data_IF_822618580058
#
_entry.id   IF_822618580058
#
_cell.length_a   1.000
_cell.length_b   1.000
_cell.length_c   1.000
_cell.angle_alpha   90.00
_cell.angle_beta   90.00
_cell.angle_gamma   90.00
#
_symmetry.space_group_name_H-M   'P 1'
#
loop_
_entity.id
_entity.type
_entity.pdbx_description
1 polymer ?
#
# COMPACT_ATOMS: atom_id res chain seq x y z
N UNK A 1 27.70 -1.29 6.87
CA UNK A 1 26.23 -0.40 6.98
C UNK A 1 25.52 -0.99 5.82
N UNK A 2 24.48 -1.21 6.29
CA UNK A 2 23.32 -2.39 6.01
C UNK A 2 23.59 -1.62 4.03
N UNK A 3 23.25 -2.29 3.32
CA UNK A 3 23.23 -2.41 1.56
C UNK A 3 22.03 -1.54 1.20
N UNK A 4 22.42 -0.40 0.55
CA UNK A 4 21.54 0.57 -0.23
C UNK A 4 20.13 -0.34 -0.82
N UNK A 5 18.87 -0.08 -1.02
CA UNK A 5 18.11 -0.75 -1.88
C UNK A 5 17.54 0.35 -2.49
N UNK A 6 16.75 -0.72 -3.67
CA UNK A 6 16.32 0.51 -4.78
C UNK A 6 15.03 -0.19 -4.58
N UNK A 7 13.84 0.90 -4.45
CA UNK A 7 12.21 0.53 -4.07
C UNK A 7 11.77 1.31 -5.52
N UNK A 8 10.93 0.65 -6.16
CA UNK A 8 10.29 1.39 -7.74
C UNK A 8 8.59 0.89 -7.22
N UNK A 9 8.20 2.40 -6.76
CA UNK A 9 6.38 2.10 -6.82
C UNK A 9 5.60 2.84 -8.17
N UNK A 10 5.14 1.38 -8.41
CA UNK A 10 4.51 1.08 -9.89
C UNK A 10 2.78 0.74 -9.11
N UNK A 11 2.13 1.38 -8.41
CA UNK A 11 0.88 1.41 -7.90
C UNK A 11 -0.08 2.67 -7.99
N UNK A 12 0.57 3.35 -8.48
CA UNK A 12 -0.29 4.76 -8.82
C UNK A 12 -0.27 5.40 -10.35
N UNK A 13 -0.91 6.75 -10.19
CA UNK A 13 -0.70 6.79 -11.93
C UNK A 13 0.45 8.05 -12.10
N UNK A 14 1.69 7.53 -10.80
CA UNK A 14 2.78 8.55 -11.24
C UNK A 14 3.80 7.18 -10.61
N UNK A 15 5.34 7.11 -11.50
CA UNK A 15 6.67 6.25 -11.48
C UNK A 15 6.70 6.99 -10.17
N UNK A 16 7.45 6.29 -8.98
CA UNK A 16 8.29 6.62 -8.41
C UNK A 16 9.78 5.74 -7.99
N UNK A 17 11.12 6.32 -7.79
CA UNK A 17 11.73 5.76 -7.73
C UNK A 17 12.81 5.86 -6.09
N UNK A 18 12.76 5.32 -5.41
CA UNK A 18 13.76 5.30 -4.25
C UNK A 18 14.96 4.30 -4.24
N UNK A 19 16.13 5.23 -3.69
CA UNK A 19 17.31 4.63 -2.87
C UNK A 19 17.12 4.65 -1.88
N UNK A 20 17.81 3.58 -0.69
CA UNK A 20 17.58 4.26 0.42
C UNK A 20 17.91 3.26 1.33
N UNK A 21 17.99 3.15 2.79
CA UNK A 21 18.42 1.88 3.57
C UNK A 21 17.10 1.80 4.55
N UNK A 22 17.06 1.26 5.45
CA UNK A 22 15.90 1.02 6.59
C UNK A 22 16.09 2.48 7.18
N UNK A 23 16.94 3.01 7.58
CA UNK A 23 17.74 4.38 8.35
C UNK A 23 17.83 5.78 7.46
N UNK A 24 17.37 5.55 6.29
CA UNK A 24 17.57 7.04 5.17
C UNK A 24 17.23 6.85 4.13
N UNK A 25 17.09 8.00 3.41
CA UNK A 25 16.45 7.98 1.90
C UNK A 25 17.95 8.76 0.99
N UNK A 26 18.95 8.03 0.26
CA UNK A 26 19.73 8.72 -0.16
C UNK A 26 19.39 9.72 -1.67
N UNK A 27 18.22 9.11 -2.44
CA UNK A 27 17.92 9.83 -3.30
C UNK A 27 16.39 9.23 -3.71
N UNK A 28 16.04 10.02 -4.34
CA UNK A 28 14.48 9.37 -5.11
C UNK A 28 14.10 10.53 -5.88
N UNK A 29 13.51 10.00 -7.03
CA UNK A 29 12.22 10.71 -7.89
C UNK A 29 11.07 10.66 -8.83
N UNK A 30 10.14 11.12 -8.81
CA UNK A 30 9.03 10.78 -9.63
C UNK A 30 8.74 11.36 -11.08
N UNK A 31 8.34 10.86 -11.54
CA UNK A 31 7.38 10.55 -13.37
C UNK A 31 6.69 10.29 -13.80
N UNK A 32 5.85 10.75 -14.74
CA UNK A 32 4.60 10.33 -15.14
C UNK A 32 4.56 8.79 -15.98
N UNK A 33 4.17 7.81 -16.00
CA UNK A 33 4.01 6.55 -17.07
C UNK A 33 4.04 7.08 -17.96
N UNK A 34 4.14 6.38 -19.32
CA UNK A 34 3.83 6.99 -20.71
C UNK A 34 2.08 6.20 -20.38
N UNK A 35 1.52 7.32 -21.88
CA UNK A 35 0.36 7.20 -22.04
C UNK A 35 0.51 5.50 -22.41
N UNK A 36 -0.95 4.91 -22.23
CA UNK A 36 -1.04 3.73 -22.69
C UNK A 36 0.06 2.15 -21.70
N UNK A 37 1.06 2.74 -21.22
CA UNK A 37 1.51 1.70 -20.31
C UNK A 37 1.23 1.45 -19.06
N UNK A 38 0.25 1.55 -18.32
CA UNK A 38 -0.52 1.28 -17.52
C UNK A 38 -2.23 2.13 -16.99
N UNK A 39 -2.80 1.18 -16.95
CA UNK A 39 -4.47 1.42 -16.48
C UNK A 39 -4.67 0.57 -15.39
N UNK A 40 -5.43 1.51 -14.39
CA UNK A 40 -6.10 1.16 -13.06
C UNK A 40 -5.05 0.82 -12.08
N UNK A 41 -3.54 0.94 -12.31
CA UNK A 41 -2.65 0.51 -11.69
C UNK A 41 -2.48 -1.24 -12.25
N UNK A 42 -2.52 -1.70 -13.07
CA UNK A 42 -2.09 -2.93 -13.67
C UNK A 42 -1.04 -1.97 -15.03
N UNK A 43 -0.13 -2.69 -15.33
CA UNK A 43 0.58 -2.76 -16.32
C UNK A 43 0.53 -3.60 -17.59
N UNK A 44 0.09 -2.49 -18.75
CA UNK A 44 -0.40 -3.15 -19.88
C UNK A 44 0.77 -3.34 -20.74
N UNK A 45 1.98 -2.30 -20.91
CA UNK A 45 2.92 -2.56 -21.67
C UNK A 45 4.15 -2.04 -20.98
N UNK A 46 4.62 -3.50 -20.39
CA UNK A 46 5.82 -3.67 -19.58
C UNK A 46 7.06 -3.01 -20.26
N UNK A 47 6.98 -3.14 -21.84
CA UNK A 47 8.08 -2.47 -22.54
C UNK A 47 8.45 -0.84 -22.43
N UNK A 48 7.44 -0.47 -22.60
CA UNK A 48 7.40 0.99 -22.55
C UNK A 48 7.42 1.91 -21.23
N UNK A 49 6.71 0.77 -20.34
CA UNK A 49 6.92 1.15 -18.98
C UNK A 49 8.77 1.59 -18.38
N UNK A 50 8.76 0.39 -18.99
CA UNK A 50 10.07 -0.30 -18.79
C UNK A 50 11.11 0.61 -18.94
N UNK A 51 11.12 1.59 -19.85
CA UNK A 51 11.77 2.40 -20.96
C UNK A 51 11.75 4.02 -20.19
N UNK A 52 10.61 4.31 -19.28
CA UNK A 52 10.40 5.50 -18.63
C UNK A 52 11.27 5.02 -17.34
N UNK A 53 11.18 4.12 -16.37
CA UNK A 53 11.88 3.48 -15.54
C UNK A 53 13.15 3.93 -15.70
N UNK A 54 13.86 3.45 -16.97
CA UNK A 54 15.26 3.09 -16.86
C UNK A 54 15.57 4.91 -17.05
N UNK A 55 14.87 5.52 -17.68
CA UNK A 55 15.33 7.31 -17.70
C UNK A 55 15.27 7.75 -16.61
N UNK A 56 13.77 7.49 -15.70
CA UNK A 56 14.12 7.82 -14.18
C UNK A 56 15.02 7.54 -13.33
N UNK A 57 15.53 5.94 -13.41
CA UNK A 57 16.69 5.89 -12.94
C UNK A 57 17.72 6.43 -13.12
N UNK A 58 18.32 6.43 -13.99
CA UNK A 58 19.57 7.07 -14.38
C UNK A 58 19.38 8.39 -14.33
N UNK A 59 17.92 9.25 -14.56
CA UNK A 59 18.09 10.99 -14.31
C UNK A 59 18.53 10.92 -12.73
N UNK A 60 17.62 9.84 -11.77
CA UNK A 60 17.94 9.91 -10.13
C UNK A 60 19.31 9.77 -10.08
N UNK A 61 19.78 9.06 -10.77
CA UNK A 61 21.72 8.59 -10.51
C UNK A 61 21.52 7.45 -9.56
N UNK A 62 20.32 6.97 -9.67
CA UNK A 62 20.61 5.42 -8.71
C UNK A 62 21.56 4.32 -9.22
N UNK A 63 22.16 4.03 -8.17
CA UNK A 63 23.07 2.95 -8.40
C UNK A 63 22.76 1.32 -8.30
N UNK A 64 21.70 1.44 -7.22
CA UNK A 64 21.44 -0.05 -7.46
C UNK A 64 20.62 -0.46 -8.57
N UNK A 65 20.71 -1.91 -8.68
CA UNK A 65 20.14 -2.55 -9.79
C UNK A 65 19.26 -3.36 -9.12
N UNK A 66 18.99 -4.01 -7.99
CA UNK A 66 17.84 -4.67 -7.36
C UNK A 66 16.79 -4.15 -7.01
N UNK A 67 15.83 -4.21 -7.73
CA UNK A 67 14.39 -3.71 -7.55
C UNK A 67 13.68 -4.32 -6.35
N UNK A 68 12.91 -3.79 -5.36
CA UNK A 68 12.08 -3.74 -4.63
C UNK A 68 10.47 -3.40 -5.32
N UNK A 69 9.35 -3.75 -5.47
CA UNK A 69 8.61 -3.28 -6.43
C UNK A 69 6.92 -2.99 -5.67
N UNK A 70 6.49 -1.93 -5.64
CA UNK A 70 5.48 -1.45 -5.12
C UNK A 70 4.15 -2.39 -6.32
N UNK A 71 3.56 -2.96 -6.12
CA UNK A 71 2.64 -2.96 -6.57
C UNK A 71 0.92 -2.34 -6.37
N UNK A 72 0.13 -1.82 -6.84
CA UNK A 72 -1.21 -1.45 -6.93
C UNK A 72 -2.10 -2.49 -6.12
N UNK A 73 -2.77 -2.62 -5.01
CA UNK A 73 -3.88 -3.41 -4.43
C UNK A 73 -5.27 -4.24 -5.07
N UNK A 74 -5.44 -3.28 -6.02
CA UNK A 74 -6.46 -3.33 -7.01
C UNK A 74 -5.81 -4.65 -7.86
N UNK A 75 -4.48 -5.08 -8.54
CA UNK A 75 -4.16 -6.51 -8.74
C UNK A 75 -4.19 -7.75 -7.81
N UNK A 76 -4.42 -7.43 -6.78
CA UNK A 76 -5.32 -8.83 -5.79
C UNK A 76 -5.64 -8.23 -4.83
N UNK A 77 -6.61 -9.89 -4.31
CA UNK A 77 -7.31 -9.43 -3.10
C UNK A 77 -6.58 -10.33 -1.60
N UNK A 78 -6.75 -9.31 -0.86
CA UNK A 78 -6.53 -10.10 0.50
C UNK A 78 -7.33 -10.24 1.68
N UNK A 79 -7.10 -11.21 2.90
CA UNK A 79 -7.77 -10.99 4.04
C UNK A 79 -7.10 -11.57 5.16
N UNK A 80 -7.25 -11.13 6.33
CA UNK A 80 -6.99 -11.43 7.83
C UNK A 80 -8.09 -12.16 8.27
N UNK A 81 -8.06 -13.31 9.04
CA UNK A 81 -8.40 -14.47 9.36
C UNK A 81 -8.16 -14.55 10.72
N UNK A 82 -9.12 -14.57 11.70
CA UNK A 82 -8.22 -15.22 13.17
C UNK A 82 -8.72 -16.57 13.26
N UNK A 83 -7.98 -17.43 13.74
CA UNK A 83 -8.14 -19.02 14.09
C UNK A 83 -7.62 -19.12 15.56
N UNK A 84 -7.98 -19.86 16.40
CA UNK A 84 -7.82 -20.44 16.84
C UNK A 84 -6.17 -21.27 17.00
N UNK A 85 -5.48 -21.04 17.66
CA UNK A 85 -3.86 -21.72 18.08
C UNK A 85 -3.96 -22.94 17.66
N UNK A 86 -5.12 -23.97 18.12
CA UNK A 86 -4.77 -25.16 17.42
C UNK A 86 -5.54 -25.53 16.15
N UNK A 87 -6.00 -24.59 15.29
CA UNK A 87 -6.60 -25.11 14.42
C UNK A 87 -5.99 -25.70 13.13
N UNK A 88 -5.67 -26.58 12.71
CA UNK A 88 -5.31 -27.70 11.74
C UNK A 88 -4.83 -26.71 10.34
N UNK A 89 -3.95 -27.12 9.51
CA UNK A 89 -3.61 -26.09 8.16
C UNK A 89 -4.30 -26.35 6.64
N UNK A 90 -5.26 -27.77 7.35
CA UNK A 90 -6.40 -27.95 6.12
C UNK A 90 -7.63 -27.56 6.04
N UNK A 91 -8.21 -27.31 7.94
CA UNK A 91 -9.18 -26.02 7.71
C UNK A 91 -9.34 -24.57 7.89
N UNK A 92 -8.09 -24.02 7.94
CA UNK A 92 -7.34 -23.10 7.78
C UNK A 92 -7.59 -22.71 5.81
N UNK A 93 -6.57 -24.01 4.77
CA UNK A 93 -7.09 -23.79 3.68
C UNK A 93 -8.73 -23.69 3.53
N UNK A 94 -8.95 -24.65 3.96
CA UNK A 94 -10.67 -24.43 3.76
C UNK A 94 -11.40 -23.20 4.14
N UNK A 95 -11.36 -22.73 4.79
CA UNK A 95 -11.50 -21.43 5.06
C UNK A 95 -11.03 -20.27 4.09
N UNK A 96 -10.13 -20.35 3.42
CA UNK A 96 -9.49 -19.53 2.68
C UNK A 96 -10.06 -20.03 1.41
N UNK A 97 -10.08 -21.04 0.67
CA UNK A 97 -10.60 -20.78 -0.45
C UNK A 97 -12.12 -21.12 -0.10
N UNK A 98 -12.51 -20.78 0.45
CA UNK A 98 -14.08 -20.26 0.63
C UNK A 98 -14.28 -18.79 0.92
N UNK A 99 -13.46 -17.74 1.35
CA UNK A 99 -13.35 -16.36 1.61
C UNK A 99 -12.64 -15.90 0.39
N UNK A 100 -11.74 -16.74 -0.30
CA UNK A 100 -11.80 -15.67 -1.43
C UNK A 100 -12.02 -15.90 -3.04
N UNK A 101 -12.45 -14.93 -3.57
CA UNK A 101 -12.51 -15.25 -5.07
C UNK A 101 -12.09 -16.59 -5.91
N UNK A 102 -12.69 -17.65 -6.15
CA UNK A 102 -12.28 -18.66 -7.01
C UNK A 102 -11.05 -18.96 -7.87
N UNK A 103 -10.37 -18.98 -7.71
CA UNK A 103 -8.48 -19.31 -8.36
C UNK A 103 -9.22 -19.77 -9.82
N UNK A 104 -8.81 -19.13 -10.26
CA UNK A 104 -8.55 -18.84 -11.67
C UNK A 104 -6.98 -19.43 -12.04
N UNK A 105 -6.13 -20.41 -13.32
CA UNK A 105 -5.06 -20.74 -13.00
C UNK A 105 -4.15 -19.40 -13.42
N UNK A 106 -4.90 -18.24 -13.56
CA UNK A 106 -4.02 -16.99 -13.61
C UNK A 106 -3.98 -16.45 -12.02
N UNK A 107 -4.54 -17.21 -10.86
CA UNK A 107 -4.37 -16.85 -9.84
C UNK A 107 -3.29 -17.43 -8.96
N UNK A 108 -2.58 -16.86 -7.68
CA UNK A 108 -1.53 -17.30 -6.83
C UNK A 108 -1.96 -16.85 -5.78
N UNK A 109 -1.72 -17.76 -4.34
CA UNK A 109 -2.56 -17.65 -2.81
C UNK A 109 -0.94 -17.82 -2.18
N UNK A 110 -0.99 -17.03 -1.54
CA UNK A 110 0.26 -16.90 -0.64
C UNK A 110 -0.54 -16.58 1.20
N UNK A 111 -0.18 -17.18 2.34
CA UNK A 111 -0.46 -16.79 3.30
C UNK A 111 0.97 -16.94 4.21
N UNK A 112 0.55 -16.03 5.40
CA UNK A 112 1.61 -16.02 6.42
C UNK A 112 0.80 -15.63 7.46
N UNK A 113 1.38 -16.26 8.61
CA UNK A 113 1.19 -16.13 9.92
C UNK A 113 1.78 -14.48 10.40
N UNK A 114 0.70 -13.63 10.97
CA UNK A 114 1.09 -12.65 11.48
C UNK A 114 0.19 -11.83 12.93
N UNK A 115 0.89 -11.15 13.69
CA UNK A 115 0.46 -10.97 15.03
C UNK A 115 0.58 -12.15 16.41
N UNK A 116 1.68 -13.08 15.96
CA UNK A 116 2.03 -13.93 16.99
C UNK A 116 1.63 -13.33 18.30
N UNK A 117 0.82 -14.14 19.19
CA UNK A 117 0.08 -14.11 20.39
C UNK A 117 -1.07 -13.94 20.72
N UNK A 118 -1.48 -13.71 21.64
CA UNK A 118 -3.46 -13.49 22.54
C UNK A 118 -4.12 -14.98 22.28
N UNK A 119 -3.52 -16.00 22.20
CA UNK A 119 -3.88 -17.13 21.79
C UNK A 119 -5.01 -17.98 20.34
N UNK A 120 -4.86 -16.16 19.75
CA UNK A 120 -5.39 -16.89 18.19
C UNK A 120 -4.31 -16.83 17.41
N UNK A 121 -4.31 -17.50 16.43
CA UNK A 121 -3.40 -17.48 14.85
C UNK A 121 -3.84 -16.28 13.50
N UNK A 122 -3.59 -15.54 13.79
CA UNK A 122 -3.99 -14.66 12.81
C UNK A 122 -3.38 -14.69 11.09
N UNK A 123 -3.64 -14.99 10.28
CA UNK A 123 -3.65 -15.43 9.10
C UNK A 123 -3.80 -14.19 7.83
N UNK A 124 -2.52 -13.59 7.25
CA UNK A 124 -2.64 -13.11 6.54
C UNK A 124 -2.28 -13.61 4.78
N UNK A 125 -3.96 -13.73 4.51
CA UNK A 125 -3.63 -14.17 2.98
C UNK A 125 -4.26 -13.39 1.77
N UNK A 126 -3.22 -13.61 0.53
CA UNK A 126 -3.42 -12.77 -0.36
C UNK A 126 -3.66 -13.56 -1.49
N UNK A 127 -4.24 -13.17 -2.40
CA UNK A 127 -4.37 -13.78 -4.04
C UNK A 127 -4.18 -12.65 -4.89
N UNK A 128 -3.62 -12.82 -5.69
CA UNK A 128 -2.90 -12.05 -6.91
C UNK A 128 -3.05 -12.65 -8.39
N UNK A 129 -3.19 -11.63 -8.99
CA UNK A 129 -2.61 -12.18 -10.70
C UNK A 129 -1.25 -12.15 -11.02
N UNK A 130 -0.75 -13.19 -11.43
CA UNK A 130 0.15 -13.84 -11.74
C UNK A 130 0.34 -12.91 -13.20
N UNK A 131 -0.04 -12.54 -13.94
CA UNK A 131 0.10 -11.94 -15.40
C UNK A 131 0.61 -10.59 -14.63
N UNK A 132 0.08 -9.74 -13.99
CA UNK A 132 0.56 -8.58 -13.64
C UNK A 132 1.47 -8.54 -12.25
N UNK A 133 2.03 -9.55 -12.04
CA UNK A 133 3.39 -9.97 -10.89
C UNK A 133 4.67 -9.97 -12.39
N UNK A 134 4.27 -11.35 -13.05
CA UNK A 134 5.25 -11.02 -14.35
C UNK A 134 5.31 -9.42 -15.07
N UNK A 135 4.56 -9.20 -15.22
CA UNK A 135 4.89 -7.79 -16.39
C UNK A 135 5.33 -6.54 -15.50
N UNK A 136 4.70 -6.45 -14.09
CA UNK A 136 6.01 -5.77 -13.71
C UNK A 136 7.49 -6.00 -13.52
N UNK A 137 7.78 -7.47 -13.29
CA UNK A 137 8.81 -7.95 -13.24
C UNK A 137 9.24 -7.93 -14.54
N UNK A 138 9.29 -7.66 -15.86
CA UNK A 138 9.31 -7.45 -17.03
C UNK A 138 9.60 -6.29 -17.19
N UNK A 139 8.78 -5.37 -16.96
CA UNK A 139 8.81 -3.70 -16.46
C UNK A 139 10.56 -3.30 -15.54
N UNK A 140 10.54 -3.82 -14.48
CA UNK A 140 11.54 -3.94 -14.29
C UNK A 140 13.22 -4.46 -14.92
N UNK A 141 12.83 -5.50 -15.89
CA UNK A 141 14.32 -6.46 -16.23
C UNK A 141 14.20 -5.01 -17.42
N UNK A 142 13.11 -4.50 -18.41
CA UNK A 142 13.40 -3.85 -19.27
C UNK A 142 13.54 -2.29 -18.93
N UNK A 143 13.86 -2.22 -17.51
CA UNK A 143 14.67 -0.98 -16.68
C UNK A 143 16.49 -1.14 -16.82
N UNK A 144 16.80 -2.58 -17.11
CA UNK A 144 17.73 -2.86 -16.89
C UNK A 144 17.85 -3.04 -14.98
N UNK A 145 17.03 -3.34 -14.69
CA UNK A 145 17.06 -3.74 -12.81
C UNK A 145 16.44 -5.05 -12.95
N UNK A 146 17.32 -6.01 -11.86
CA UNK A 146 16.74 -6.89 -11.18
C UNK A 146 15.37 -7.43 -10.38
N UNK A 147 14.77 -7.59 -10.48
CA UNK A 147 13.11 -7.66 -9.92
C UNK A 147 13.46 -8.48 -8.42
N UNK A 148 13.59 -8.31 -7.64
CA UNK A 148 13.37 -9.43 -5.99
C UNK A 148 12.33 -9.46 -5.59
N UNK A 149 11.61 -8.43 -5.60
CA UNK A 149 10.63 -8.32 -4.87
C UNK A 149 8.99 -7.90 -5.13
N UNK A 150 7.97 -8.22 -5.60
CA UNK A 150 6.97 -7.38 -5.48
C UNK A 150 5.69 -6.95 -4.33
N UNK A 151 5.30 -6.59 -3.93
CA UNK A 151 4.72 -6.53 -2.51
C UNK A 151 3.31 -5.03 -3.21
N UNK A 152 2.44 -5.31 -2.16
CA UNK A 152 1.36 -4.77 -2.14
C UNK A 152 1.38 -3.12 -1.61
N UNK A 153 0.68 -2.11 -2.10
CA UNK A 153 1.21 -0.82 -1.67
C UNK A 153 0.61 -0.39 -0.30
N UNK A 154 -0.60 -1.54 0.16
CA UNK A 154 -0.85 -1.21 1.48
C UNK A 154 0.27 -1.89 3.03
N UNK A 155 0.53 -2.91 2.19
CA UNK A 155 1.74 -3.75 3.08
C UNK A 155 2.69 -2.60 3.48
N UNK A 156 3.41 -1.96 2.27
CA UNK A 156 4.27 -0.90 2.29
C UNK A 156 4.24 0.09 2.73
N UNK A 157 2.81 1.04 2.86
CA UNK A 157 2.51 1.95 3.88
C UNK A 157 2.38 1.87 5.25
N UNK A 158 1.77 0.14 5.21
CA UNK A 158 2.08 0.09 6.57
C UNK A 158 3.01 -0.03 7.45
N UNK A 159 4.11 -0.28 6.79
CA UNK A 159 5.25 -0.56 7.44
C UNK A 159 5.77 0.98 7.70
N UNK A 160 5.85 1.88 6.77
CA UNK A 160 6.36 3.15 6.76
C UNK A 160 5.35 3.98 8.01
N UNK A 161 4.24 3.35 8.14
CA UNK A 161 3.81 4.81 9.38
C UNK A 161 3.71 3.81 10.80
N UNK A 162 4.36 5.03 11.57
CA UNK A 162 4.76 4.24 13.31
C UNK A 162 3.48 4.48 14.20
N UNK A 163 2.42 4.82 13.51
CA UNK A 163 0.73 4.59 14.39
C UNK A 163 0.39 3.20 13.95
N UNK A 164 0.30 2.48 15.01
CA UNK A 164 -0.21 0.96 15.19
C UNK A 164 -1.53 0.59 14.48
N UNK A 165 -2.10 1.33 14.67
CA UNK A 165 -3.82 1.53 14.31
C UNK A 165 -4.14 2.70 13.67
N UNK A 166 -4.49 2.80 12.40
CA UNK A 166 -4.93 4.18 11.50
C UNK A 166 -6.00 4.18 10.29
N UNK A 167 -6.15 4.87 10.12
CA UNK A 167 -6.67 4.74 8.74
C UNK A 167 -5.93 5.65 7.54
N UNK A 168 -5.09 5.41 6.58
CA UNK A 168 -4.64 5.71 5.65
C UNK A 168 -5.95 6.44 5.18
N UNK A 169 -5.86 7.82 4.42
CA UNK A 169 -6.35 8.60 3.39
C UNK A 169 -5.27 8.53 2.45
N UNK A 170 -5.33 8.28 1.37
CA UNK A 170 -4.55 8.55 0.60
C UNK A 170 -5.08 9.49 -1.00
N UNK A 171 -4.95 10.82 -1.03
CA UNK A 171 -5.20 11.44 -1.53
C UNK A 171 -4.24 12.51 -3.10
N UNK A 172 -2.46 11.38 -3.17
CA UNK A 172 -1.91 11.55 -4.03
C UNK A 172 -2.09 11.65 -5.63
N UNK A 173 -3.40 10.73 -5.39
CA UNK A 173 -3.80 10.50 -6.93
C UNK A 173 -5.44 10.11 -6.88
N UNK A 174 -5.79 10.56 -8.43
CA UNK A 174 -7.13 9.76 -8.57
C UNK A 174 -7.31 8.32 -8.96
N UNK A 175 -8.51 7.86 -8.95
CA UNK A 175 -9.31 7.97 -7.67
C UNK A 175 -8.57 7.84 -6.22
N UNK A 176 -9.50 8.27 -5.17
CA UNK A 176 -8.61 7.90 -3.95
C UNK A 176 -8.43 6.67 -3.04
N UNK A 177 -7.91 6.40 -1.90
CA UNK A 177 -7.57 5.16 -1.31
C UNK A 177 -7.36 5.34 0.19
N UNK A 178 -8.28 4.49 0.83
CA UNK A 178 -8.60 4.41 2.13
C UNK A 178 -7.55 3.04 2.77
N UNK A 179 -6.83 3.33 3.34
CA UNK A 179 -6.21 1.95 3.72
C UNK A 179 -6.41 2.09 5.18
N UNK A 180 -6.84 1.19 6.08
CA UNK A 180 -7.17 0.52 7.30
C UNK A 180 -6.39 -0.47 7.34
N UNK A 181 -5.88 0.21 8.82
CA UNK A 181 -4.30 -0.56 9.22
C UNK A 181 -4.64 -0.54 10.59
N UNK A 182 -4.71 -1.53 11.25
CA UNK A 182 -4.84 -2.75 12.65
C UNK A 182 -3.24 -3.71 12.84
N UNK A 183 -2.93 -2.56 14.20
CA UNK A 183 -2.06 -3.84 14.78
C UNK A 183 -0.25 -3.80 13.64
N UNK A 184 -0.26 -2.86 12.85
CA UNK A 184 0.64 -2.83 11.49
C UNK A 184 0.06 -3.83 10.25
N UNK A 185 -0.88 -4.04 10.12
CA UNK A 185 -1.18 -5.00 9.27
C UNK A 185 -2.77 -4.33 8.58
N UNK A 186 -2.15 -4.32 6.99
CA UNK A 186 -3.60 -3.55 6.63
C UNK A 186 -4.63 -4.71 6.44
N UNK A 187 -6.02 -4.30 7.00
CA UNK A 187 -7.20 -5.37 7.08
C UNK A 187 -7.74 -4.83 5.71
N UNK A 188 -8.03 -3.48 5.56
CA UNK A 188 -9.15 -3.35 4.33
C UNK A 188 -8.65 -1.77 3.62
N UNK A 189 -8.22 -2.41 2.12
CA UNK A 189 -7.89 -1.03 1.33
C UNK A 189 -9.19 -0.68 0.43
N UNK A 190 -9.73 0.12 0.27
CA UNK A 190 -11.12 0.57 -0.87
C UNK A 190 -10.40 1.82 -1.37
N UNK A 191 -10.87 1.96 -2.70
CA UNK A 191 -10.58 3.22 -3.96
C UNK A 191 -11.84 3.56 -3.97
N UNK A 192 -12.13 4.88 -4.02
CA UNK A 192 -12.91 5.53 -3.93
C UNK A 192 -12.89 7.32 -5.17
N UNK A 193 -13.97 7.33 -5.49
CA UNK A 193 -13.64 8.73 -6.21
C UNK A 193 -14.27 10.43 -5.57
N UNK A 194 -13.83 11.55 -5.54
CA UNK A 194 -14.31 12.61 -5.16
C UNK A 194 -14.93 13.33 -6.12
N UNK A 195 -16.15 13.88 -6.23
CA UNK A 195 -17.08 14.29 -7.44
C UNK A 195 -16.41 15.86 -7.41
N UNK A 196 -16.77 16.51 -8.61
CA UNK A 196 -16.47 17.86 -8.90
C UNK A 196 -17.40 18.61 -8.50
N UNK A 197 -17.60 19.52 -7.41
CA UNK A 197 -18.26 20.37 -6.83
C UNK A 197 -19.20 19.90 -5.64
N UNK A 198 -18.88 18.54 -4.88
CA UNK A 198 -19.49 18.47 -3.79
C UNK A 198 -18.76 18.89 -2.82
N UNK A 199 -19.30 19.05 -1.23
CA UNK A 199 -19.08 18.87 -0.76
C UNK A 199 -17.90 18.15 0.25
N UNK A 200 -16.56 18.25 0.17
CA UNK A 200 -15.51 17.58 0.18
C UNK A 200 -15.66 16.86 1.86
N UNK A 201 -16.06 17.48 2.60
CA UNK A 201 -15.97 16.36 3.88
C UNK A 201 -16.93 15.53 4.29
N UNK A 202 -18.27 15.45 3.70
CA UNK A 202 -19.28 14.50 3.12
C UNK A 202 -18.88 13.40 2.31
N UNK A 203 -18.23 14.00 1.05
CA UNK A 203 -17.26 13.10 -0.20
C UNK A 203 -16.37 11.46 0.71
N UNK A 204 -15.18 12.69 1.42
CA UNK A 204 -14.54 11.66 2.17
C UNK A 204 -15.21 10.80 3.41
N UNK A 205 -16.30 11.22 4.09
CA UNK A 205 -16.69 10.67 5.13
C UNK A 205 -17.45 9.70 3.86
N UNK A 206 -17.93 9.92 2.83
CA UNK A 206 -18.88 8.58 1.92
C UNK A 206 -17.77 7.87 1.67
N UNK A 207 -16.61 7.86 2.14
CA UNK A 207 -15.36 6.95 1.13
C UNK A 207 -14.97 6.23 2.65
N UNK A 208 -14.66 6.76 3.31
CA UNK A 208 -14.64 5.95 4.84
C UNK A 208 -15.10 5.35 4.83
N UNK A 209 -16.96 5.56 5.01
CA UNK A 209 -17.75 4.37 5.78
C UNK A 209 -17.89 3.09 5.51
N UNK A 210 -17.51 2.60 4.22
CA UNK A 210 -17.04 1.32 3.75
C UNK A 210 -16.02 0.25 4.98
N UNK A 211 -15.34 1.38 4.58
CA UNK A 211 -13.81 0.78 5.16
C UNK A 211 -14.10 0.40 6.83
N UNK A 212 -14.74 1.20 7.56
CA UNK A 212 -14.95 0.87 8.53
C UNK A 212 -15.73 0.02 9.08
N UNK A 213 -17.16 0.08 7.81
CA UNK A 213 -18.02 -1.08 8.18
C UNK A 213 -17.30 -2.41 7.77
N UNK A 214 -16.43 -2.46 6.58
CA UNK A 214 -16.18 -3.90 6.35
C UNK A 214 -15.02 -4.79 7.62
N UNK A 215 -14.32 -3.18 8.49
CA UNK A 215 -13.81 -4.10 9.16
C UNK A 215 -14.64 -4.09 10.99
N UNK A 216 -15.49 -3.81 10.96
CA UNK A 216 -16.70 -4.29 11.81
C UNK A 216 -17.17 -5.54 11.28
N UNK A 217 -17.84 -5.58 9.93
CA UNK A 217 -17.93 -7.08 9.89
C UNK A 217 -17.12 -7.75 10.22
N UNK A 218 -16.38 -8.06 9.30
CA UNK A 218 -14.54 -9.06 9.41
C UNK A 218 -14.36 -9.29 10.67
N UNK A 219 -14.32 -8.26 11.88
CA UNK A 219 -13.36 -8.51 13.06
C UNK A 219 -14.75 -9.00 13.65
N UNK A 220 -16.07 -8.40 14.15
CA UNK A 220 -16.96 -8.25 14.89
C UNK A 220 -17.06 -7.22 16.51
N UNK A 221 -15.51 -6.12 16.08
CA UNK A 221 -15.44 -5.03 16.94
C UNK A 221 -15.44 -3.94 16.14
N UNK A 222 -15.82 -3.11 16.54
CA UNK A 222 -15.31 -1.68 15.97
C UNK A 222 -14.39 -1.22 16.00
N UNK A 223 -13.60 -0.41 14.91
CA UNK A 223 -12.28 0.21 15.03
C UNK A 223 -12.41 1.31 16.08
N UNK A 224 -10.93 1.27 16.97
CA UNK A 224 -11.07 2.33 18.29
C UNK A 224 -10.97 3.41 17.56
N UNK A 225 -11.58 4.04 18.27
CA UNK A 225 -12.38 5.75 18.37
C UNK A 225 -10.48 6.66 18.26
N UNK A 226 -9.65 6.53 18.72
CA UNK A 226 -8.48 7.14 19.49
C UNK A 226 -7.97 7.02 17.86
N UNK A 227 -7.69 5.93 17.06
CA UNK A 227 -7.21 5.15 15.94
C UNK A 227 -7.52 7.11 15.04
N UNK A 228 -6.18 7.32 14.64
CA UNK A 228 -6.36 8.50 13.58
C UNK A 228 -6.70 8.36 12.22
N UNK A 229 -7.09 9.39 11.52
CA UNK A 229 -7.16 8.97 9.65
C UNK A 229 -6.22 10.10 9.76
N UNK A 230 -4.82 9.60 9.15
CA UNK A 230 -3.79 9.94 8.43
C UNK A 230 -3.99 10.25 7.24
N UNK A 231 -3.97 11.80 6.86
CA UNK A 231 -3.87 12.01 5.52
C UNK A 231 -2.97 12.54 4.47
N UNK A 232 -2.67 11.65 3.39
CA UNK A 232 -1.60 11.83 3.12
C UNK A 232 -1.95 12.46 1.32
N UNK A 233 -1.18 13.91 1.15
CA UNK A 233 -1.91 14.34 0.33
C UNK A 233 -0.75 15.41 -0.13
N UNK A 234 -0.81 16.12 -1.23
CA UNK A 234 0.48 17.21 -1.59
C UNK A 234 0.17 18.54 -0.84
N UNK A 235 -0.97 18.96 -0.57
CA UNK A 235 -1.29 19.80 0.29
C UNK A 235 -2.39 19.44 1.73
N UNK A 236 -2.14 20.25 2.61
CA UNK A 236 -3.15 19.45 3.88
C UNK A 236 -3.70 19.80 3.31
N UNK A 237 -4.96 19.22 4.14
CA UNK A 237 -6.76 19.44 4.18
C UNK A 237 -7.04 20.50 5.44
N UNK A 238 -7.75 21.61 4.73
CA UNK A 238 -8.08 22.73 5.46
C UNK A 238 -8.48 22.81 6.76
N UNK A 239 -8.01 23.27 8.04
CA UNK A 239 -8.52 22.90 9.13
C UNK A 239 -10.32 22.63 9.41
N UNK A 240 -10.98 23.25 8.48
CA UNK A 240 -12.75 23.22 8.71
C UNK A 240 -13.20 22.01 8.28
N UNK A 241 -11.97 21.61 7.32
CA UNK A 241 -12.23 20.27 6.48
C UNK A 241 -11.96 18.96 7.26
N UNK A 242 -11.13 18.98 7.69
CA UNK A 242 -10.37 18.30 8.97
C UNK A 242 -11.60 17.91 10.10
N UNK A 243 -11.82 19.07 10.46
CA UNK A 243 -12.74 19.05 11.92
C UNK A 243 -13.98 18.46 11.27
N UNK A 244 -14.74 19.06 10.02
CA UNK A 244 -16.22 17.97 9.90
C UNK A 244 -15.82 17.03 9.63
N UNK A 245 -14.77 16.29 9.20
CA UNK A 245 -14.47 14.92 8.95
C UNK A 245 -14.68 14.01 9.97
N UNK A 246 -13.69 14.77 10.57
CA UNK A 246 -13.64 14.07 12.46
C UNK A 246 -15.20 13.84 13.12
N UNK A 247 -15.88 15.07 13.04
CA UNK A 247 -17.19 15.19 13.54
C UNK A 247 -18.16 13.99 12.97
N UNK A 248 -18.06 13.73 11.30
CA UNK A 248 -19.13 12.80 10.33
C UNK A 248 -18.74 11.22 10.57
N UNK A 249 -17.36 11.05 11.31
CA UNK A 249 -16.78 9.81 11.30
C UNK A 249 -16.52 9.17 12.68
N UNK A 250 -15.90 10.09 12.98
CA UNK A 250 -15.69 9.64 15.06
C UNK A 250 -14.33 9.41 15.33
N UNK A 251 -13.61 9.76 14.60
CA UNK A 251 -11.83 9.57 14.29
C UNK A 251 -11.03 10.72 14.58
N UNK A 252 -9.84 10.85 14.92
CA UNK A 252 -9.29 12.27 14.74
C UNK A 252 -8.93 12.39 13.62
N UNK A 253 -8.53 13.40 12.72
CA UNK A 253 -8.22 13.69 11.39
C UNK A 253 -6.62 14.49 11.43
N UNK A 254 -5.55 13.95 11.07
CA UNK A 254 -3.93 15.24 11.19
C UNK A 254 -3.71 14.48 9.85
N UNK A 255 -2.70 15.55 9.71
CA UNK A 255 -1.78 14.73 8.84
C UNK A 255 -0.60 14.21 9.13
N UNK A 256 -0.51 13.13 7.54
CA UNK A 256 0.65 12.22 8.01
C UNK A 256 2.17 12.41 8.51
N UNK A 257 2.35 11.62 9.92
CA UNK A 257 3.53 12.35 10.48
C UNK A 257 4.53 11.27 9.50
N UNK A 258 5.73 11.95 9.96
CA UNK A 258 7.30 11.73 9.12
C UNK A 258 7.15 10.37 9.71
N UNK A 259 7.47 9.32 8.39
CA UNK A 259 7.97 7.78 9.23
C UNK A 259 9.18 8.31 9.73
N UNK A 260 9.53 6.85 10.69
CA UNK A 260 10.55 6.99 12.00
C UNK A 260 11.82 6.63 10.84
N UNK A 261 12.88 7.64 10.91
CA UNK A 261 14.39 7.50 10.62
C UNK A 261 14.83 8.41 9.13
N UNK A 262 13.32 8.57 8.73
CA UNK A 262 13.70 9.49 7.46
C UNK A 262 14.02 10.58 8.05
N UNK A 263 14.81 11.47 7.75
CA UNK A 263 15.26 12.77 7.99
C UNK A 263 14.48 13.92 7.90
N UNK A 264 14.22 15.09 8.38
CA UNK A 264 12.84 15.97 8.31
C UNK A 264 13.23 17.10 6.69
N UNK A 265 14.23 16.63 6.19
CA UNK A 265 14.46 17.58 4.80
C UNK A 265 14.02 16.79 3.62
N UNK A 266 13.44 15.22 4.08
CA UNK A 266 12.92 14.64 2.75
C UNK A 266 11.48 14.82 2.62
N UNK A 267 11.29 15.23 1.81
CA UNK A 267 9.44 15.26 0.92
C UNK A 267 9.71 13.48 0.95
N UNK A 268 8.73 13.34 2.29
CA UNK A 268 8.70 11.86 2.59
C UNK A 268 7.45 11.45 1.88
N UNK A 269 5.92 12.61 1.81
CA UNK A 269 4.65 12.50 1.23
C UNK A 269 4.18 11.42 0.53
N UNK A 270 4.80 11.64 -1.08
CA UNK A 270 5.13 11.12 -2.21
C UNK A 270 5.58 9.44 -2.19
N UNK A 271 6.53 9.28 -1.41
CA UNK A 271 7.76 8.23 -1.50
C UNK A 271 7.66 7.17 -0.51
N UNK A 272 6.07 7.24 0.28
CA UNK A 272 5.68 7.01 1.72
C UNK A 272 5.83 5.16 1.62
N UNK A 273 5.56 4.93 0.04
CA UNK A 273 5.55 3.43 -0.39
C UNK A 273 6.83 2.93 -0.28
N UNK A 274 7.57 4.10 -1.16
CA UNK A 274 9.18 3.33 -1.88
C UNK A 274 9.61 3.30 -0.10
N UNK A 275 9.66 4.14 1.00
CA UNK A 275 9.67 4.09 1.74
C UNK A 275 10.01 2.89 2.95
N UNK A 276 8.36 2.39 2.94
CA UNK A 276 8.04 0.97 3.29
C UNK A 276 8.46 0.24 2.70
N UNK A 277 9.04 0.18 1.38
CA UNK A 277 9.73 -0.85 0.42
C UNK A 277 10.93 -1.24 1.15
N UNK A 278 11.78 -0.32 1.45
CA UNK A 278 13.52 -0.38 1.68
C UNK A 278 13.22 -0.94 3.29
N UNK A 279 12.10 -0.63 4.12
CA UNK A 279 12.26 -0.79 5.41
C UNK A 279 12.09 -2.33 5.47
N UNK A 280 11.43 -2.99 4.45
CA UNK A 280 11.41 -4.16 5.01
C UNK A 280 12.08 -5.39 5.33
N UNK A 281 12.24 -6.21 6.35
CA UNK A 281 13.37 -6.59 6.92
C UNK A 281 13.56 -8.14 5.77
N UNK A 282 14.96 -8.04 5.85
CA UNK A 282 15.68 -9.36 5.15
C UNK A 282 14.81 -10.42 5.36
N UNK A 283 14.03 -11.36 4.63
CA UNK A 283 13.40 -12.79 5.47
C UNK A 283 14.62 -13.53 4.79
#
# INVERSE_FOLDING_TARGET
>A
MPASRLAVDLSGTTLRVLEGTPGGVMRCGEGAPPPGSMDHGRVVDPTLLGQALRQLVARTEISGNRALIAASDAIASFRVLNFSTGTADEDIEAELKRQLPQQSDRMSLRRTDVLPGRGLRTIYAVIWDRSQVQAMAETARHAGLEPAVVELKSLCVARAIAAPSCILLDMTGEPCEAVLIDEHVPRVSHVFTIGSGGDLPTELAAGLRPVLTFYRQSTGAEFPAESPILVRADQMLPTLTATRLEGMIGHPVGPLPQPPRVRPEVRFVPFLTCIGLVMRRRQ
#
